data_IF_893121482386
#
_entry.id   IF_893121482386
#
_cell.length_a   1.000
_cell.length_b   1.000
_cell.length_c   1.000
_cell.angle_alpha   90.00
_cell.angle_beta   90.00
_cell.angle_gamma   90.00
#
_symmetry.space_group_name_H-M   'P 1'
#
loop_
_entity.id
_entity.type
_entity.pdbx_description
1 polymer ?
#
# COMPACT_ATOMS: atom_id res chain seq x y z
N UNK A 1 -1.50 19.56 -7.97
CA UNK A 1 -2.11 20.68 -7.09
C UNK A 1 -3.68 20.53 -7.26
N UNK A 2 -4.14 21.42 -8.44
CA UNK A 2 -5.50 21.37 -8.68
C UNK A 2 -6.50 20.30 -8.35
N UNK A 3 -6.10 18.93 -9.03
CA UNK A 3 -7.12 18.10 -8.27
C UNK A 3 -7.09 17.91 -6.86
N UNK A 4 -5.97 18.30 -5.48
CA UNK A 4 -6.38 18.02 -4.78
C UNK A 4 -7.42 18.85 -3.93
N UNK A 5 -7.42 20.25 -4.32
CA UNK A 5 -8.37 20.99 -3.51
C UNK A 5 -9.66 20.92 -3.89
N UNK A 6 -10.04 20.12 -5.44
CA UNK A 6 -11.16 19.88 -5.56
C UNK A 6 -12.25 19.04 -4.52
N UNK A 7 -11.39 17.95 -3.75
CA UNK A 7 -11.86 17.50 -2.57
C UNK A 7 -12.34 18.46 -1.52
N UNK A 8 -12.18 19.23 -1.13
CA UNK A 8 -11.59 20.36 0.30
C UNK A 8 -12.90 20.97 -0.03
N UNK A 9 -14.13 20.87 -1.52
CA UNK A 9 -14.61 22.11 -1.67
C UNK A 9 -16.05 21.06 -1.36
N UNK A 10 -16.87 21.26 -0.06
CA UNK A 10 -17.59 21.03 0.55
C UNK A 10 -18.80 21.96 0.16
N UNK A 11 -18.80 22.63 0.44
CA UNK A 11 -19.26 24.23 -0.34
C UNK A 11 -19.44 24.80 -1.32
N UNK A 12 -20.13 24.10 -2.49
CA UNK A 12 -20.02 24.71 -3.53
C UNK A 12 -19.98 26.39 -4.07
N UNK A 13 -21.34 27.15 -3.08
CA UNK A 13 -21.71 27.89 -2.98
C UNK A 13 -20.04 28.93 -2.65
N UNK A 14 -19.55 29.00 -2.13
CA UNK A 14 -18.28 29.16 -1.33
C UNK A 14 -17.09 28.74 -1.81
N UNK A 15 -16.61 28.33 -2.82
CA UNK A 15 -15.51 27.18 -3.24
C UNK A 15 -13.90 27.61 -1.70
N UNK A 16 -13.69 28.90 -2.14
CA UNK A 16 -12.41 29.19 -1.89
C UNK A 16 -12.92 28.91 -0.36
N UNK A 17 -13.86 29.87 0.21
CA UNK A 17 -14.11 29.37 2.14
C UNK A 17 -13.81 28.57 2.35
N UNK A 18 -14.42 27.25 1.84
CA UNK A 18 -14.49 26.20 1.90
C UNK A 18 -12.85 25.00 1.88
N UNK A 19 -12.49 25.62 0.84
CA UNK A 19 -10.90 25.18 0.89
C UNK A 19 -9.89 25.78 2.04
N UNK A 20 -10.58 27.01 2.35
CA UNK A 20 -9.56 27.55 3.49
C UNK A 20 -9.72 26.84 4.74
N UNK A 21 -11.23 26.79 4.82
CA UNK A 21 -11.76 25.91 6.07
C UNK A 21 -11.29 24.59 5.93
N UNK A 22 -11.06 24.36 5.20
CA UNK A 22 -10.36 22.65 4.95
C UNK A 22 -8.72 22.16 5.06
N UNK A 23 -8.88 23.44 4.77
CA UNK A 23 -7.25 23.65 4.96
C UNK A 23 -6.49 24.22 6.71
N UNK A 24 -7.42 25.04 7.32
CA UNK A 24 -7.33 25.07 8.88
C UNK A 24 -7.79 23.97 9.77
N UNK A 25 -8.34 23.07 9.29
CA UNK A 25 -8.62 21.68 10.06
C UNK A 25 -7.74 20.72 9.92
N UNK A 26 -7.48 20.68 8.69
CA UNK A 26 -6.10 19.62 8.31
C UNK A 26 -5.00 20.38 9.09
N UNK A 27 -4.26 21.90 9.02
CA UNK A 27 -3.32 21.25 9.69
C UNK A 27 -3.51 21.62 11.36
N UNK A 28 -4.75 22.03 11.59
CA UNK A 28 -5.24 21.91 13.34
C UNK A 28 -5.10 20.69 13.61
N UNK A 29 -5.24 19.33 13.03
CA UNK A 29 -5.66 17.67 12.79
C UNK A 29 -4.49 17.77 12.83
N UNK A 30 -3.55 18.13 12.39
CA UNK A 30 -2.24 17.60 11.83
C UNK A 30 -0.89 17.77 12.81
N UNK A 31 -1.02 19.07 13.64
CA UNK A 31 -0.42 19.52 14.54
C UNK A 31 -0.93 18.52 15.96
N UNK A 32 -2.64 18.29 16.32
CA UNK A 32 -2.82 17.35 17.16
C UNK A 32 -2.35 16.13 17.19
N UNK A 33 -2.53 15.88 16.22
CA UNK A 33 -1.81 14.25 16.09
C UNK A 33 -0.49 14.23 16.78
N UNK A 34 0.32 14.70 16.83
CA UNK A 34 1.71 15.12 17.72
C UNK A 34 1.89 14.23 19.05
N UNK A 35 0.24 15.21 19.43
CA UNK A 35 0.32 15.04 20.73
C UNK A 35 -0.88 13.80 21.16
N UNK A 36 -1.39 13.57 20.26
CA UNK A 36 -2.52 11.97 20.50
C UNK A 36 -1.71 10.83 20.42
N UNK A 37 -1.00 10.45 20.85
CA UNK A 37 -0.04 9.20 20.97
C UNK A 37 -0.38 8.01 20.93
N UNK A 38 -2.01 7.46 21.17
CA UNK A 38 -2.78 6.65 21.20
C UNK A 38 -4.38 6.46 20.08
N UNK A 39 -4.08 7.15 19.09
CA UNK A 39 -5.03 7.55 18.48
C UNK A 39 -4.76 7.25 16.74
N UNK A 40 -5.02 6.02 16.39
CA UNK A 40 -4.77 6.15 14.94
C UNK A 40 -4.68 7.10 14.35
N UNK A 41 -3.80 8.05 13.37
CA UNK A 41 -4.09 8.93 12.70
C UNK A 41 -4.41 8.54 11.51
N UNK A 42 -4.01 9.77 10.35
CA UNK A 42 -4.30 9.30 8.96
C UNK A 42 -2.62 8.86 8.38
N UNK A 43 -1.76 9.44 9.27
CA UNK A 43 -0.08 9.69 9.33
C UNK A 43 0.27 8.29 9.28
N UNK A 44 -0.59 7.58 10.37
CA UNK A 44 0.34 6.46 11.67
C UNK A 44 -0.46 4.95 10.67
N UNK A 45 -1.75 5.11 10.57
CA UNK A 45 -2.31 3.92 9.53
C UNK A 45 -1.93 3.49 8.57
N UNK A 46 -1.79 1.89 8.79
CA UNK A 46 -1.15 0.89 7.95
C UNK A 46 -1.47 1.41 6.29
N UNK A 47 -0.71 0.81 5.25
CA UNK A 47 -1.66 1.11 4.26
C UNK A 47 -2.60 0.38 3.95
N UNK A 48 -3.77 0.17 3.00
CA UNK A 48 -4.87 -0.56 3.37
C UNK A 48 -4.74 -1.84 2.32
N UNK A 49 -3.60 -1.99 2.23
CA UNK A 49 -3.59 -3.95 1.89
C UNK A 49 -2.19 -4.16 2.96
N UNK A 50 -2.42 -3.31 3.75
CA UNK A 50 -1.47 -3.64 5.03
C UNK A 50 -2.04 -5.27 5.68
N UNK A 51 -1.67 -6.90 5.87
CA UNK A 51 -2.60 -7.48 6.00
C UNK A 51 -1.49 -7.35 7.20
N UNK A 52 -0.69 -6.91 7.60
CA UNK A 52 0.24 -7.14 9.11
C UNK A 52 0.70 -8.44 8.52
N UNK A 53 1.56 -9.02 9.88
CA UNK A 53 2.67 -9.97 9.69
C UNK A 53 3.56 -10.35 9.07
N UNK A 54 4.46 -11.16 9.77
CA UNK A 54 5.31 -11.74 8.18
C UNK A 54 4.65 -12.56 7.85
N UNK A 55 5.27 -13.01 6.52
CA UNK A 55 4.80 -13.59 5.55
C UNK A 55 5.37 -14.95 5.86
N UNK A 56 4.62 -16.24 5.79
CA UNK A 56 4.58 -17.08 5.98
C UNK A 56 5.14 -18.52 5.12
N UNK A 57 6.32 -17.79 4.15
CA UNK A 57 6.52 -17.93 3.22
C UNK A 57 8.18 -18.95 3.48
N UNK A 58 8.41 -20.32 2.77
CA UNK A 58 9.47 -20.74 3.51
C UNK A 58 10.90 -20.61 2.55
N UNK A 59 10.25 -19.51 1.28
CA UNK A 59 11.79 -18.91 0.61
C UNK A 59 11.42 -17.67 0.64
N UNK A 60 12.67 -16.29 0.34
CA UNK A 60 12.71 -15.43 0.64
C UNK A 60 11.39 -14.92 -1.13
N UNK A 61 12.18 -15.24 -1.76
CA UNK A 61 11.38 -15.01 -3.42
C UNK A 61 9.95 -15.25 -3.02
N UNK A 62 9.24 -15.70 -2.46
CA UNK A 62 7.94 -15.77 -1.98
C UNK A 62 7.83 -14.94 -0.54
N UNK A 63 8.22 -14.55 0.10
CA UNK A 63 8.22 -13.83 1.35
C UNK A 63 7.62 -12.28 0.91
N UNK A 64 6.60 -11.92 -0.17
CA UNK A 64 6.93 -10.76 -0.74
C UNK A 64 5.55 -10.90 -0.30
N UNK A 65 4.81 -9.49 0.62
CA UNK A 65 3.52 -9.13 1.30
C UNK A 65 3.09 -8.42 -0.10
N UNK A 66 2.57 -8.61 -0.75
CA UNK A 66 1.41 -8.23 -1.76
C UNK A 66 0.22 -8.57 -1.53
N UNK A 67 -0.37 -8.09 -1.30
CA UNK A 67 -2.19 -8.38 -1.32
C UNK A 67 -2.84 -7.80 -3.14
N UNK A 68 -3.02 -9.11 -3.70
CA UNK A 68 -3.48 -8.09 -5.28
C UNK A 68 -5.04 -7.66 -4.55
N UNK A 69 -5.76 -6.84 -5.78
CA UNK A 69 -6.58 -6.59 -5.97
C UNK A 69 -7.24 -7.41 -7.05
N UNK A 70 -8.53 -7.01 -6.64
CA UNK A 70 -9.80 -7.77 -7.34
C UNK A 70 -9.93 -9.36 -7.28
N UNK A 71 -10.37 -9.73 -8.32
CA UNK A 71 -11.04 -11.33 -8.54
C UNK A 71 -10.50 -11.73 -8.78
N UNK A 72 -9.32 -12.96 -8.33
CA UNK A 72 -8.30 -13.83 -8.75
C UNK A 72 -9.26 -14.62 -10.04
N UNK A 73 -8.62 -15.38 -10.87
CA UNK A 73 -8.89 -15.96 -11.91
C UNK A 73 -7.75 -17.04 -11.66
N UNK A 74 -8.10 -18.58 -11.52
CA UNK A 74 -6.75 -19.17 -11.48
C UNK A 74 -6.82 -19.81 -13.15
N UNK A 75 -5.65 -19.38 -13.60
CA UNK A 75 -5.40 -20.13 -14.93
C UNK A 75 -3.58 -21.15 -14.57
N UNK A 76 -3.79 -21.66 -15.77
CA UNK A 76 -2.48 -22.40 -15.81
C UNK A 76 -1.90 -22.18 -16.65
N UNK A 77 -0.37 -22.34 -15.78
CA UNK A 77 0.73 -21.45 -16.38
C UNK A 77 1.24 -22.30 -17.50
N UNK A 78 1.52 -22.21 -18.69
CA UNK A 78 2.17 -22.90 -19.63
C UNK A 78 3.12 -23.59 -19.79
N UNK A 79 3.88 -24.16 -20.05
CA UNK A 79 5.57 -24.78 -20.08
C UNK A 79 6.31 -23.74 -20.19
N UNK A 80 6.23 -22.69 -21.04
CA UNK A 80 7.11 -21.59 -21.11
C UNK A 80 6.98 -20.66 -19.69
N UNK A 81 6.10 -20.65 -19.41
CA UNK A 81 5.79 -19.80 -17.94
C UNK A 81 6.74 -20.33 -17.10
N UNK A 82 6.29 -21.23 -16.71
CA UNK A 82 7.17 -22.41 -15.76
C UNK A 82 8.04 -23.11 -15.83
N UNK A 83 8.66 -22.62 -17.19
CA UNK A 83 10.37 -22.82 -17.11
C UNK A 83 10.90 -21.73 -16.82
N UNK A 84 10.07 -20.45 -17.04
CA UNK A 84 10.32 -18.95 -16.88
C UNK A 84 10.76 -18.88 -15.11
N UNK A 85 9.69 -19.30 -15.09
CA UNK A 85 9.27 -18.85 -12.99
C UNK A 85 10.39 -20.23 -12.63
N UNK A 86 10.71 -20.95 -12.92
CA UNK A 86 11.90 -22.01 -12.64
C UNK A 86 13.15 -21.32 -12.15
N UNK A 87 13.52 -20.55 -13.64
CA UNK A 87 15.18 -20.19 -13.56
C UNK A 87 15.07 -18.62 -13.01
N UNK A 88 13.99 -17.90 -13.01
CA UNK A 88 13.65 -16.50 -11.77
C UNK A 88 14.11 -17.15 -10.12
N UNK A 89 13.73 -18.46 -9.80
CA UNK A 89 13.46 -18.72 -8.39
C UNK A 89 15.02 -19.06 -8.26
N UNK A 90 15.50 -20.00 -9.03
CA UNK A 90 16.91 -20.42 -9.19
C UNK A 90 17.94 -19.32 -8.99
N UNK A 91 17.80 -17.88 -9.92
CA UNK A 91 18.81 -16.86 -10.06
C UNK A 91 18.54 -16.02 -8.61
N UNK A 92 17.39 -15.87 -7.80
CA UNK A 92 16.72 -14.49 -7.32
C UNK A 92 16.78 -15.37 -5.73
N UNK A 93 16.72 -16.28 -5.30
CA UNK A 93 16.75 -17.41 -4.31
C UNK A 93 18.18 -17.37 -3.19
N UNK A 94 18.71 -16.70 -2.62
CA UNK A 94 19.34 -16.77 -2.21
C UNK A 94 19.47 -18.07 -1.00
N UNK A 95 18.62 -18.92 -0.64
CA UNK A 95 18.87 -19.99 0.52
C UNK A 95 19.13 -21.58 -0.42
N UNK A 96 19.16 -21.11 -1.97
CA UNK A 96 19.75 -22.21 -3.06
C UNK A 96 21.03 -21.67 -3.25
N UNK A 97 21.91 -20.48 -2.83
CA UNK A 97 22.94 -20.76 -3.38
C UNK A 97 23.73 -21.60 -3.61
N UNK A 98 24.05 -22.28 -2.32
CA UNK A 98 25.01 -23.36 -1.25
C UNK A 98 24.39 -24.48 -2.50
N UNK A 99 23.48 -24.91 -3.40
CA UNK A 99 22.96 -25.98 -4.51
C UNK A 99 23.56 -25.47 -6.00
N UNK A 100 24.08 -24.39 -5.96
CA UNK A 100 24.27 -24.17 -7.57
C UNK A 100 26.02 -24.52 -7.83
#
# INVERSE_FOLDING_TARGET
LLGTYKKYVRNKARPKGSIVEAYIAYESLTFCSVYLSNVETTFSRAERNDDGGEPDAKLSVFAQKVCTFGAHVMVEMSSQEKEASYWYILDNCDEIESFR
#
